data_IF_370751324833
#
_entry.id   IF_370751324833
#
_cell.length_a   1.000
_cell.length_b   1.000
_cell.length_c   1.000
_cell.angle_alpha   90.00
_cell.angle_beta   90.00
_cell.angle_gamma   90.00
#
_symmetry.space_group_name_H-M   'P 1'
#
loop_
_entity.id
_entity.type
_entity.pdbx_description
1 polymer ?
#
# COMPACT_ATOMS: atom_id res chain seq x y z
N UNK A 1 16.86 6.50 -7.43
CA UNK A 1 16.71 5.29 -7.81
C UNK A 1 15.83 4.46 -7.56
N UNK A 2 14.48 4.28 -7.71
CA UNK A 2 13.49 4.35 -7.12
C UNK A 2 13.92 2.90 -6.08
N UNK A 3 13.30 2.19 -4.87
CA UNK A 3 13.51 1.36 -4.68
C UNK A 3 12.68 -0.14 -5.06
N UNK A 4 14.28 -0.99 -5.62
CA UNK A 4 13.71 -2.32 -6.29
C UNK A 4 12.78 -3.17 -5.58
N UNK A 5 12.01 -2.57 -4.08
CA UNK A 5 10.96 -3.13 -3.19
C UNK A 5 10.43 -2.54 -2.77
N UNK A 6 8.92 -2.97 -2.94
CA UNK A 6 7.60 -2.49 -2.12
C UNK A 6 7.31 -2.51 -0.98
N UNK A 7 7.22 -1.89 0.08
CA UNK A 7 7.01 -2.57 1.38
C UNK A 7 5.70 -2.76 1.30
N UNK A 8 5.11 -4.18 2.08
CA UNK A 8 3.99 -4.78 2.24
C UNK A 8 3.24 -4.91 3.48
N UNK A 9 4.82 -4.79 4.42
CA UNK A 9 4.08 -4.57 5.94
C UNK A 9 5.19 -4.56 6.84
N UNK A 10 4.87 -5.20 8.02
CA UNK A 10 6.40 -5.87 9.37
C UNK A 10 5.49 -7.01 9.87
N UNK A 11 6.61 -7.52 9.54
CA UNK A 11 6.77 -9.45 10.85
C UNK A 11 7.75 -9.23 12.00
N UNK A 12 8.73 -9.85 12.40
CA UNK A 12 9.48 -9.89 13.19
C UNK A 12 10.70 -8.23 12.14
N UNK A 13 10.86 -8.32 11.01
CA UNK A 13 11.38 -6.69 10.18
C UNK A 13 10.56 -6.91 9.14
N UNK A 14 10.77 -5.61 8.63
CA UNK A 14 10.25 -4.84 7.35
C UNK A 14 9.91 -6.07 6.32
N UNK A 15 8.72 -6.31 5.51
CA UNK A 15 8.86 -7.14 5.12
C UNK A 15 7.75 -6.17 3.36
N UNK A 16 9.36 -6.83 2.54
CA UNK A 16 9.22 -5.98 1.27
C UNK A 16 9.32 -6.97 0.10
N UNK A 17 8.05 -6.61 -0.84
CA UNK A 17 7.75 -7.57 -2.04
C UNK A 17 9.05 -7.43 -3.30
N UNK A 18 10.16 -7.68 -3.66
CA UNK A 18 11.10 -7.00 -4.43
C UNK A 18 10.22 -6.99 -5.76
N UNK A 19 10.46 -6.05 -6.54
CA UNK A 19 9.42 -5.25 -7.73
C UNK A 19 9.48 -6.43 -9.18
N UNK A 20 10.38 -6.77 -8.96
CA UNK A 20 10.67 -8.14 -10.30
C UNK A 20 9.98 -9.34 -9.82
N UNK A 21 9.46 -9.34 -8.71
CA UNK A 21 8.63 -10.56 -8.28
C UNK A 21 6.71 -10.25 -8.21
N UNK A 22 7.05 -8.68 -8.68
CA UNK A 22 5.17 -7.99 -8.98
C UNK A 22 4.75 -8.52 -9.88
N UNK A 23 5.02 -9.41 -11.10
CA UNK A 23 4.47 -9.90 -12.00
C UNK A 23 4.14 -11.38 -11.86
N UNK A 24 4.13 -11.54 -10.78
CA UNK A 24 3.06 -13.28 -10.37
C UNK A 24 2.24 -12.73 -9.47
N UNK A 25 0.84 -13.40 -9.81
CA UNK A 25 -0.38 -13.44 -9.36
C UNK A 25 -0.29 -13.75 -7.74
N UNK A 26 -0.93 -12.70 -7.14
CA UNK A 26 -1.16 -12.38 -5.45
C UNK A 26 -2.46 -12.62 -5.33
N UNK A 27 -2.90 -13.33 -3.99
CA UNK A 27 -4.01 -13.06 -3.08
C UNK A 27 -3.95 -12.36 -2.02
N UNK A 28 -5.06 -11.34 -1.63
CA UNK A 28 -5.42 -11.02 -0.77
C UNK A 28 -6.43 -11.08 0.03
N UNK A 29 -6.32 -12.46 1.06
CA UNK A 29 -7.22 -12.75 1.87
C UNK A 29 -7.76 -12.69 3.16
N UNK A 30 -8.72 -12.55 4.00
CA UNK A 30 -9.07 -12.01 5.42
C UNK A 30 -10.31 -11.88 5.81
N UNK A 31 -10.89 -11.84 6.80
CA UNK A 31 -12.27 -11.45 7.38
C UNK A 31 -12.60 -9.86 7.07
N UNK A 32 -14.09 -9.39 7.11
CA UNK A 32 -14.22 -7.94 7.43
C UNK A 32 -13.25 -7.40 8.53
N UNK A 33 -12.81 -5.97 7.89
CA UNK A 33 -11.83 -5.38 9.25
C UNK A 33 -10.89 -5.71 9.45
N UNK A 34 -10.04 -6.41 8.62
CA UNK A 34 -8.77 -7.25 8.84
C UNK A 34 -7.83 -6.26 7.60
N UNK A 35 -8.13 -5.12 7.60
CA UNK A 35 -7.22 -4.70 6.60
C UNK A 35 -7.35 -4.92 5.07
N UNK A 36 -7.63 -5.63 4.42
CA UNK A 36 -7.83 -6.17 3.03
C UNK A 36 -7.56 -4.47 1.76
N UNK A 37 -8.71 -3.90 2.18
CA UNK A 37 -8.90 -2.60 1.22
C UNK A 37 -7.28 -1.88 1.87
N UNK A 38 -7.40 -1.43 2.83
CA UNK A 38 -5.69 -0.84 2.92
C UNK A 38 -4.96 -1.39 2.36
N UNK A 39 -4.47 -2.70 2.36
CA UNK A 39 -3.36 -3.49 1.73
C UNK A 39 -3.53 -3.42 0.13
N UNK A 40 -4.74 -3.23 -0.72
CA UNK A 40 -4.80 -2.78 -2.41
C UNK A 40 -4.74 -1.76 -2.36
N UNK A 41 -4.77 -0.72 -1.68
CA UNK A 41 -4.31 0.63 -1.88
C UNK A 41 -2.81 1.16 -1.63
N UNK A 42 -2.14 0.62 -0.41
CA UNK A 42 -0.47 0.78 -0.04
C UNK A 42 -0.51 0.14 -1.24
N UNK A 43 0.09 -0.99 -1.76
CA UNK A 43 -0.02 -1.87 -3.07
C UNK A 43 -0.12 -1.17 -4.08
N UNK A 44 -1.48 -0.35 -4.54
CA UNK A 44 -1.54 0.51 -5.41
C UNK A 44 -0.51 1.51 -5.93
N UNK A 45 -0.70 2.12 -4.51
CA UNK A 45 0.22 3.65 -4.80
C UNK A 45 1.74 2.98 -4.60
N UNK A 46 2.14 2.46 -4.44
CA UNK A 46 3.43 1.57 -4.42
C UNK A 46 3.99 1.01 -5.49
N UNK A 47 2.99 0.41 -6.14
CA UNK A 47 3.26 0.59 -7.38
C UNK A 47 3.05 1.46 -8.73
N UNK A 48 2.17 2.42 -8.35
CA UNK A 48 2.77 3.86 -8.76
C UNK A 48 3.61 4.65 -9.06
N UNK A 49 3.86 4.91 -7.53
CA UNK A 49 5.55 5.11 -7.27
C UNK A 49 6.46 4.90 -7.58
N UNK A 50 6.46 3.31 -7.87
CA UNK A 50 7.48 2.33 -8.71
C UNK A 50 7.53 2.91 -10.48
N UNK A 51 6.32 3.64 -10.84
CA UNK A 51 6.31 3.83 -12.35
C UNK A 51 5.31 2.76 -12.89
N UNK A 52 5.00 1.96 -12.41
CA UNK A 52 3.92 0.52 -12.60
C UNK A 52 2.72 0.97 -12.89
N UNK A 53 1.77 1.40 -14.45
CA UNK A 53 0.59 1.81 -14.07
C UNK A 53 -0.59 0.89 -13.55
N UNK A 54 -1.32 1.23 -12.88
CA UNK A 54 -2.00 0.19 -11.67
C UNK A 54 -3.52 0.38 -12.38
N UNK A 55 -3.92 -0.83 -13.14
CA UNK A 55 -5.61 -0.77 -13.29
C UNK A 55 -6.51 -2.07 -12.31
N UNK A 56 -7.01 -1.44 -11.50
CA UNK A 56 -7.73 -1.86 -10.23
C UNK A 56 -9.82 -1.98 -10.71
N UNK A 57 -9.78 -2.76 -10.85
CA UNK A 57 -11.77 -3.08 -10.80
C UNK A 57 -12.20 -3.10 -9.33
N UNK A 58 -12.81 -1.83 -9.17
CA UNK A 58 -13.22 -1.50 -7.75
C UNK A 58 -14.80 -1.25 -7.57
N UNK A 59 -15.46 -3.03 -6.79
CA UNK A 59 -16.66 -2.52 -6.94
C UNK A 59 -17.66 -1.78 -6.21
N UNK A 60 -16.91 -1.92 -4.80
CA UNK A 60 -17.71 -1.01 -3.74
C UNK A 60 -16.83 0.61 -3.53
N UNK A 61 -16.07 1.01 -4.42
CA UNK A 61 -15.84 1.94 -4.45
C UNK A 61 -14.59 2.50 -3.36
N UNK A 62 -14.07 1.39 -2.88
CA UNK A 62 -13.29 1.18 -1.61
C UNK A 62 -11.84 1.55 -2.47
N UNK A 63 -11.15 1.72 -3.66
CA UNK A 63 -10.07 2.31 -4.23
C UNK A 63 -10.36 3.71 -4.88
N UNK A 64 -11.57 4.01 -5.03
CA UNK A 64 -11.90 5.27 -5.91
C UNK A 64 -11.17 6.06 -4.87
N UNK A 65 -10.26 7.06 -5.30
CA UNK A 65 -9.64 8.54 -4.44
C UNK A 65 -8.38 8.61 -4.32
N UNK A 66 -8.01 6.70 -4.12
CA UNK A 66 -6.91 6.65 -3.56
C UNK A 66 -5.44 7.66 -4.06
N UNK A 67 -5.71 8.20 -5.08
CA UNK A 67 -4.68 8.60 -5.59
C UNK A 67 -5.06 10.35 -5.15
N UNK A 68 -6.16 10.82 -4.46
CA UNK A 68 -6.19 12.17 -4.11
C UNK A 68 -5.01 12.02 -2.74
N UNK A 69 -4.96 13.53 -2.67
CA UNK A 69 -4.01 14.03 -1.23
C UNK A 69 -4.25 13.13 0.59
N UNK A 70 -3.63 12.48 0.92
CA UNK A 70 -3.86 11.92 2.45
C UNK A 70 -3.97 13.27 2.95
N UNK A 71 -4.52 12.73 4.08
CA UNK A 71 -4.59 13.49 5.67
C UNK A 71 -4.23 12.44 6.29
N UNK A 72 -3.64 13.36 7.21
CA UNK A 72 -2.73 13.40 8.86
C UNK A 72 -3.77 12.79 9.98
N UNK A 73 -3.82 11.46 10.11
CA UNK A 73 -4.87 11.34 10.92
C UNK A 73 -3.95 10.38 12.07
N UNK A 74 -4.58 10.92 13.00
CA UNK A 74 -3.61 9.82 14.54
C UNK A 74 -3.62 8.71 13.91
N UNK A 75 -4.94 7.53 13.80
CA UNK A 75 -4.34 6.27 13.27
C UNK A 75 -3.56 5.52 12.97
N UNK A 76 -2.84 6.86 11.12
CA UNK A 76 -2.46 6.62 10.37
C UNK A 76 -0.92 6.59 10.94
N UNK A 77 -0.42 7.99 11.49
CA UNK A 77 0.40 8.29 11.99
C UNK A 77 1.25 7.20 13.17
N UNK A 78 -0.06 6.68 14.01
CA UNK A 78 0.70 5.90 14.71
C UNK A 78 0.65 4.25 14.35
N UNK A 79 0.48 3.93 13.41
CA UNK A 79 0.20 2.81 12.40
C UNK A 79 1.73 2.84 11.85
N UNK A 80 1.94 3.98 10.90
CA UNK A 80 3.40 4.15 10.66
C UNK A 80 4.51 4.12 11.37
N UNK A 81 4.71 4.95 12.75
CA UNK A 81 5.63 4.42 13.54
C UNK A 81 5.56 3.33 14.06
N UNK A 82 4.30 2.15 14.19
CA UNK A 82 4.44 0.76 14.61
C UNK A 82 5.36 -0.44 13.30
N UNK A 83 5.14 0.39 12.28
CA UNK A 83 6.04 -0.12 11.18
C UNK A 83 7.23 0.07 10.62
N UNK A 84 7.43 1.08 11.16
CA UNK A 84 8.63 2.43 11.20
C UNK A 84 8.66 3.12 10.21
N UNK A 85 7.59 3.50 10.17
CA UNK A 85 8.07 4.37 8.63
C UNK A 85 7.65 5.94 8.78
N UNK A 86 8.24 6.33 8.02
CA UNK A 86 8.03 8.00 8.26
C UNK A 86 7.15 8.65 7.32
N UNK A 87 5.74 8.50 7.75
CA UNK A 87 4.29 8.48 7.07
C UNK A 87 4.32 10.36 6.38
N UNK A 88 4.19 10.54 5.71
CA UNK A 88 2.99 11.89 5.68
C UNK A 88 2.21 11.62 4.11
N UNK A 89 1.43 13.19 4.64
CA UNK A 89 0.29 13.47 3.34
C UNK A 89 0.91 13.73 2.05
N UNK A 90 0.63 12.90 1.49
CA UNK A 90 1.12 12.54 0.21
C UNK A 90 -0.06 12.78 -1.19
N UNK A 91 0.23 12.76 -2.35
CA UNK A 91 -0.57 12.14 -3.39
C UNK A 91 0.82 11.66 -4.54
N UNK A 92 -0.15 10.96 -5.30
CA UNK A 92 1.04 9.93 -6.00
C UNK A 92 0.44 9.48 -7.73
#
# INVERSE_FOLDING_TARGET
MADDALLIGKSTKQEKLALKFGNRHGLITGATGTGKTVSLQVLAEGFSNAGVPVFAADIKGDLSGVAAMGEEKPFILERAKTVGLDWHADSF
#
